data_IF_130003901236
#
_entry.id   IF_130003901236
#
_cell.length_a   1.000
_cell.length_b   1.000
_cell.length_c   1.000
_cell.angle_alpha   90.00
_cell.angle_beta   90.00
_cell.angle_gamma   90.00
#
_symmetry.space_group_name_H-M   'P 1'
#
loop_
_entity.id
_entity.type
_entity.pdbx_description
1 polymer ?
#
# COMPACT_ATOMS: atom_id res chain seq x y z
N UNK A 1 -46.32 -42.74 -8.50
CA UNK A 1 -45.19 -42.11 -8.43
C UNK A 1 -45.12 -40.77 -8.36
N UNK A 2 -43.73 -40.60 -7.34
CA UNK A 2 -43.81 -39.50 -6.63
C UNK A 2 -42.31 -38.87 -7.62
N UNK A 3 -42.53 -37.26 -8.28
CA UNK A 3 -41.13 -36.64 -8.65
C UNK A 3 -40.80 -36.43 -7.57
N UNK A 4 -39.20 -36.16 -7.45
CA UNK A 4 -38.52 -35.83 -7.21
C UNK A 4 -37.76 -34.54 -7.70
N UNK A 5 -37.96 -33.31 -7.15
CA UNK A 5 -37.08 -32.29 -7.48
C UNK A 5 -35.64 -32.34 -7.15
N UNK A 6 -35.05 -31.95 -8.37
CA UNK A 6 -33.42 -31.87 -7.74
C UNK A 6 -32.88 -30.34 -8.09
N UNK A 7 -33.03 -29.89 -6.62
CA UNK A 7 -32.64 -28.34 -6.46
C UNK A 7 -31.09 -28.40 -6.56
N UNK A 8 -30.73 -27.97 -7.78
CA UNK A 8 -29.04 -27.36 -7.83
C UNK A 8 -29.18 -25.97 -6.65
N UNK A 9 -28.09 -26.37 -5.77
CA UNK A 9 -27.49 -25.90 -5.16
C UNK A 9 -26.10 -24.71 -5.26
N UNK A 10 -25.91 -23.86 -5.64
CA UNK A 10 -25.69 -22.75 -6.46
C UNK A 10 -24.48 -22.86 -5.42
N UNK A 11 -23.20 -23.22 -5.07
CA UNK A 11 -22.21 -22.72 -4.37
C UNK A 11 -22.14 -21.65 -4.45
N UNK A 12 -21.98 -21.15 -3.55
CA UNK A 12 -21.34 -19.45 -3.15
C UNK A 12 -19.60 -19.92 -3.30
N UNK A 13 -18.82 -20.07 -4.70
CA UNK A 13 -17.37 -19.80 -4.34
C UNK A 13 -17.09 -18.71 -4.07
N UNK A 14 -16.37 -18.84 -2.42
CA UNK A 14 -15.85 -17.73 -1.70
C UNK A 14 -14.80 -17.39 -2.70
N UNK A 15 -14.43 -16.05 -3.41
CA UNK A 15 -13.13 -15.61 -3.79
C UNK A 15 -12.21 -16.52 -3.46
N UNK A 16 -11.57 -16.38 -3.59
CA UNK A 16 -10.04 -16.96 -3.17
C UNK A 16 -8.97 -16.06 -3.20
N UNK A 17 -8.36 -15.42 -2.16
CA UNK A 17 -7.52 -14.65 -1.40
C UNK A 17 -6.86 -14.26 -2.63
N UNK A 18 -6.48 -13.11 -3.21
CA UNK A 18 -5.77 -12.57 -4.39
C UNK A 18 -4.27 -12.27 -3.11
N UNK A 19 -2.88 -12.49 -4.28
CA UNK A 19 -1.76 -12.65 -3.78
C UNK A 19 -1.45 -11.03 -3.23
N UNK A 20 -0.80 -10.59 -2.45
CA UNK A 20 -0.29 -9.37 -2.03
C UNK A 20 0.76 -8.98 -2.99
N UNK A 21 0.82 -7.72 -3.78
CA UNK A 21 1.72 -7.52 -5.06
C UNK A 21 3.06 -6.61 -4.05
N UNK A 22 3.89 -6.88 -4.23
CA UNK A 22 4.98 -6.35 -3.54
C UNK A 22 5.01 -4.84 -4.17
N UNK A 23 5.05 -4.04 -3.60
CA UNK A 23 4.74 -2.46 -4.31
C UNK A 23 5.90 -1.37 -3.49
N UNK A 24 6.62 -0.17 -3.76
CA UNK A 24 7.07 0.31 -3.14
C UNK A 24 6.00 1.74 -2.77
N UNK A 25 6.94 2.45 -1.92
CA UNK A 25 5.92 3.82 -1.24
C UNK A 25 5.42 4.17 -2.81
N UNK A 26 6.29 5.11 -3.63
CA UNK A 26 6.51 5.64 -3.88
C UNK A 26 5.38 5.67 -5.73
N UNK A 27 5.36 4.17 -5.80
CA UNK A 27 4.06 3.71 -6.62
C UNK A 27 2.75 3.52 -5.87
N UNK A 28 2.71 3.39 -4.87
CA UNK A 28 1.57 2.73 -4.34
C UNK A 28 1.06 4.24 -3.73
N UNK A 29 1.49 5.48 -3.17
CA UNK A 29 1.45 6.61 -3.40
C UNK A 29 0.52 7.45 -4.66
N UNK A 30 0.64 7.01 -5.94
CA UNK A 30 0.41 7.33 -6.80
C UNK A 30 -0.79 6.55 -7.52
N UNK A 31 -1.14 5.82 -6.63
CA UNK A 31 -1.73 4.28 -7.34
C UNK A 31 -3.26 4.75 -6.82
N UNK A 32 -3.73 6.21 -7.28
CA UNK A 32 -5.26 7.00 -6.80
C UNK A 32 -6.41 6.55 -7.50
N UNK A 33 -6.43 5.61 -8.68
CA UNK A 33 -7.41 5.29 -9.31
C UNK A 33 -7.92 3.72 -9.19
N UNK A 34 -9.53 3.56 -8.64
CA UNK A 34 -10.22 2.66 -8.11
C UNK A 34 -10.95 1.95 -9.06
N UNK A 35 -11.12 0.83 -9.50
CA UNK A 35 -12.46 -0.12 -9.82
C UNK A 35 -12.65 -1.09 -9.44
N UNK A 36 -14.08 -1.50 -10.13
CA UNK A 36 -14.40 -3.39 -9.75
C UNK A 36 -14.43 -3.75 -10.96
N UNK A 37 -14.55 -5.28 -10.79
CA UNK A 37 -14.44 -5.93 -12.25
C UNK A 37 -15.97 -6.59 -12.49
N UNK A 38 -17.02 -6.43 -11.97
CA UNK A 38 -18.33 -6.59 -12.01
C UNK A 38 -19.25 -5.43 -11.38
N UNK A 39 -20.84 -5.44 -11.62
CA UNK A 39 -21.34 -4.71 -11.21
C UNK A 39 -22.08 -4.74 -9.92
N UNK A 40 -21.77 -6.33 -9.74
CA UNK A 40 -22.15 -6.83 -8.41
C UNK A 40 -21.57 -6.10 -7.21
N UNK A 41 -22.39 -5.37 -6.11
CA UNK A 41 -22.06 -4.58 -5.18
C UNK A 41 -20.88 -5.24 -4.24
N UNK A 42 -20.68 -6.63 -4.08
CA UNK A 42 -20.00 -7.24 -2.75
C UNK A 42 -18.39 -7.67 -4.07
N UNK A 43 -18.54 -6.88 -5.56
CA UNK A 43 -17.48 -6.94 -6.04
C UNK A 43 -16.04 -6.65 -5.80
N UNK A 44 -14.80 -7.66 -5.79
CA UNK A 44 -13.40 -6.71 -4.74
C UNK A 44 -13.41 -5.27 -5.43
N UNK A 45 -13.28 -4.57 -4.54
CA UNK A 45 -12.62 -3.33 -5.27
C UNK A 45 -11.02 -3.36 -5.56
N UNK A 46 -9.97 -3.04 -6.59
CA UNK A 46 -8.95 -3.04 -6.81
C UNK A 46 -8.58 -1.62 -7.04
N UNK A 47 -7.35 -1.19 -6.63
CA UNK A 47 -6.32 -0.35 -7.64
C UNK A 47 -5.51 -0.29 -8.43
N UNK A 48 -5.84 0.47 -9.17
CA UNK A 48 -4.90 0.60 -10.68
C UNK A 48 -3.27 0.61 -10.22
N UNK A 49 -2.08 -0.39 -10.29
CA UNK A 49 -0.65 0.14 -10.03
C UNK A 49 -0.45 0.94 -11.09
N UNK A 50 0.25 1.66 -11.32
CA UNK A 50 0.81 2.64 -12.22
C UNK A 50 2.11 2.12 -13.25
N UNK A 51 2.33 0.67 -12.28
CA UNK A 51 3.11 -0.05 -13.51
C UNK A 51 2.18 -1.26 -14.09
N UNK A 52 1.11 -0.86 -14.41
CA UNK A 52 -0.02 -1.59 -14.90
C UNK A 52 -0.38 -3.01 -14.70
N UNK A 53 -0.68 -3.43 -13.52
CA UNK A 53 -1.52 -4.28 -12.74
C UNK A 53 -1.64 -4.28 -11.66
N UNK A 54 -3.37 -4.87 -11.78
CA UNK A 54 -4.30 -4.57 -10.59
C UNK A 54 -3.95 -5.28 -8.99
N UNK A 55 -4.51 -4.36 -7.93
CA UNK A 55 -4.07 -4.88 -7.09
C UNK A 55 -5.42 -4.85 -5.78
N UNK A 56 -5.67 -5.95 -5.26
CA UNK A 56 -6.57 -6.04 -4.12
C UNK A 56 -5.92 -5.69 -2.82
N UNK A 57 -4.48 -6.62 -2.83
CA UNK A 57 -3.80 -6.31 -1.72
C UNK A 57 -2.23 -6.10 -1.77
N UNK A 58 -1.58 -4.93 -1.64
CA UNK A 58 -0.34 -5.00 -1.34
C UNK A 58 0.63 -5.42 0.04
N UNK A 59 1.91 -5.64 0.12
CA UNK A 59 3.10 -6.04 0.59
C UNK A 59 3.82 -4.86 0.94
N UNK A 60 3.93 -4.14 1.55
CA UNK A 60 5.04 -2.93 1.74
C UNK A 60 5.79 -3.07 3.19
N UNK A 61 6.89 -2.70 3.07
CA UNK A 61 7.99 -2.84 4.13
C UNK A 61 8.90 -1.27 4.70
N UNK A 62 8.94 -1.13 5.67
CA UNK A 62 9.55 -0.04 6.24
C UNK A 62 9.91 0.47 7.15
N UNK A 63 10.48 1.50 7.73
CA UNK A 63 10.55 2.08 8.95
C UNK A 63 9.37 2.69 9.62
N UNK A 64 9.07 2.27 10.48
CA UNK A 64 8.04 3.00 11.55
C UNK A 64 8.44 4.34 12.01
N UNK A 65 8.27 5.78 11.73
CA UNK A 65 8.71 6.69 12.07
C UNK A 65 7.88 7.33 13.41
N UNK A 66 6.35 7.12 12.95
CA UNK A 66 5.83 7.86 13.63
C UNK A 66 4.06 6.93 14.24
N UNK A 67 4.01 6.72 15.51
CA UNK A 67 2.43 6.02 15.36
C UNK A 67 1.31 7.12 16.81
N UNK A 68 0.49 7.64 16.19
CA UNK A 68 -0.08 8.59 16.33
C UNK A 68 -1.76 8.08 16.84
N UNK A 69 -2.54 8.17 17.92
CA UNK A 69 -3.42 8.15 17.98
C UNK A 69 -4.63 9.58 17.68
N UNK A 70 -5.19 9.00 16.22
CA UNK A 70 -6.08 10.02 15.76
C UNK A 70 -7.97 10.03 16.17
N UNK A 71 -7.64 8.56 16.70
CA UNK A 71 -9.57 8.46 17.28
C UNK A 71 -10.09 9.62 18.10
N UNK A 72 -11.28 9.33 17.78
CA UNK A 72 -12.19 9.99 19.39
C UNK A 72 -11.86 9.60 20.74
N UNK A 73 -12.71 10.11 21.51
CA UNK A 73 -12.33 9.33 23.23
C UNK A 73 -13.11 7.96 23.32
N UNK A 74 -14.18 7.55 22.78
CA UNK A 74 -14.59 6.74 22.66
C UNK A 74 -14.02 5.16 21.31
N UNK A 75 -13.42 5.99 20.20
CA UNK A 75 -13.11 4.94 19.21
C UNK A 75 -11.10 5.12 19.02
N UNK A 76 -10.48 4.25 19.38
CA UNK A 76 -9.27 3.93 18.79
C UNK A 76 -9.07 4.09 17.48
N UNK A 77 -7.94 5.32 17.17
CA UNK A 77 -7.77 4.92 15.68
C UNK A 77 -6.64 5.40 15.15
N UNK A 78 -5.33 4.91 15.11
CA UNK A 78 -4.14 4.68 15.03
C UNK A 78 -3.21 4.91 13.75
N UNK A 79 -3.11 6.25 13.70
CA UNK A 79 -2.51 6.42 11.96
C UNK A 79 -1.54 6.18 12.06
N UNK A 80 0.11 5.30 11.16
CA UNK A 80 1.42 5.00 11.76
C UNK A 80 1.73 5.79 9.75
N UNK A 81 2.73 6.23 10.12
CA UNK A 81 3.93 6.84 9.05
C UNK A 81 4.93 5.98 9.22
N UNK A 82 4.93 4.98 7.83
CA UNK A 82 5.92 4.73 7.47
C UNK A 82 7.10 4.27 6.31
N UNK A 83 7.93 4.87 6.58
CA UNK A 83 8.88 4.99 5.47
C UNK A 83 9.68 3.97 4.76
N UNK A 84 9.64 4.10 3.47
CA UNK A 84 10.76 3.11 2.68
C UNK A 84 11.57 3.61 1.12
N UNK A 85 12.39 3.08 1.04
CA UNK A 85 13.88 3.80 0.46
C UNK A 85 13.04 4.95 -0.77
N UNK A 86 11.89 4.74 -1.21
CA UNK A 86 11.56 5.48 -2.22
C UNK A 86 10.77 6.39 -2.01
N UNK A 87 9.69 5.84 -0.30
CA UNK A 87 8.79 7.58 0.11
C UNK A 87 8.53 6.83 1.36
N UNK A 88 7.13 7.72 1.85
CA UNK A 88 6.92 7.53 2.90
C UNK A 88 4.79 6.92 2.62
N UNK A 89 4.27 6.33 3.46
CA UNK A 89 3.32 5.75 3.25
C UNK A 89 2.31 5.71 4.88
N UNK A 90 0.80 5.69 4.60
CA UNK A 90 0.08 5.58 6.30
C UNK A 90 -0.44 4.89 6.13
N UNK A 91 -0.64 3.84 7.29
CA UNK A 91 -1.35 3.22 7.61
C UNK A 91 -2.39 3.06 8.57
N UNK A 92 -3.40 2.84 8.69
CA UNK A 92 -4.76 3.03 9.65
C UNK A 92 -5.28 1.97 9.74
N UNK A 93 -5.03 1.33 11.32
CA UNK A 93 -5.84 0.89 12.15
C UNK A 93 -6.78 1.32 13.05
N UNK A 94 -8.39 0.62 12.64
CA UNK A 94 -9.29 1.02 14.00
C UNK A 94 -9.68 0.00 14.37
N UNK A 95 -10.50 -0.05 14.72
CA UNK A 95 -11.48 -0.82 15.73
C UNK A 95 -11.90 -2.33 14.91
N UNK A 96 -11.64 -1.95 13.48
CA UNK A 96 -11.95 -3.62 13.21
C UNK A 96 -10.84 -4.50 12.82
N UNK A 97 -9.70 -4.10 13.09
CA UNK A 97 -8.07 -4.50 13.00
C UNK A 97 -7.78 -4.14 14.18
N UNK A 98 -7.99 -5.16 15.17
CA UNK A 98 -7.91 -5.32 16.67
C UNK A 98 -6.26 -6.25 16.64
N UNK A 99 -5.97 -6.98 15.78
CA UNK A 99 -5.05 -7.59 15.80
C UNK A 99 -3.69 -6.61 15.62
N UNK A 100 -3.77 -5.22 14.46
CA UNK A 100 -2.97 -4.57 14.43
C UNK A 100 -2.64 -3.50 15.22
N UNK A 101 -3.84 -2.85 15.86
CA UNK A 101 -4.29 -1.87 17.19
C UNK A 101 -2.81 -2.63 17.86
N UNK A 102 -3.32 -3.91 18.30
CA UNK A 102 -2.54 -4.07 19.65
C UNK A 102 -0.72 -4.49 19.38
N UNK A 103 -0.14 -4.54 18.17
CA UNK A 103 0.84 -4.49 17.42
C UNK A 103 1.35 -3.21 17.68
N UNK A 104 1.05 -1.83 16.86
CA UNK A 104 1.20 -1.02 16.40
C UNK A 104 1.07 -0.06 18.21
N UNK A 105 0.52 -0.35 18.79
CA UNK A 105 0.66 0.71 20.37
C UNK A 105 1.94 -0.17 20.73
N UNK A 106 2.81 -1.34 20.78
CA UNK A 106 3.60 -1.50 20.92
C UNK A 106 5.02 -1.30 20.26
N UNK A 107 4.98 -1.16 19.29
CA UNK A 107 5.96 -0.42 18.51
C UNK A 107 6.64 1.01 18.92
N UNK A 108 7.94 1.20 19.09
CA UNK A 108 8.93 1.55 19.57
C UNK A 108 9.41 2.28 18.44
N UNK A 109 9.34 3.42 18.08
CA UNK A 109 9.88 3.84 16.30
C UNK A 109 11.22 4.31 17.08
N UNK A 110 12.06 4.03 16.42
CA UNK A 110 11.74 3.80 14.34
C UNK A 110 12.36 2.04 14.77
N UNK A 111 11.36 1.44 14.27
CA UNK A 111 11.31 0.17 14.27
C UNK A 111 10.88 -0.60 12.78
N UNK A 112 11.31 -1.67 12.44
CA UNK A 112 11.06 -2.28 10.73
C UNK A 112 9.58 -3.26 11.20
N UNK A 113 9.14 -2.19 9.96
CA UNK A 113 7.41 -3.13 10.16
C UNK A 113 7.06 -3.50 8.60
N UNK A 114 6.80 -4.98 8.46
CA UNK A 114 5.63 -5.37 7.16
C UNK A 114 4.17 -5.58 7.12
N UNK A 115 3.58 -4.66 6.22
CA UNK A 115 2.26 -4.53 6.32
C UNK A 115 1.77 -5.27 5.00
N UNK A 116 0.56 -6.07 5.45
CA UNK A 116 -0.25 -6.43 4.23
C UNK A 116 -1.37 -6.20 4.28
N UNK A 117 -2.08 -5.22 3.49
CA UNK A 117 -3.18 -4.60 3.56
C UNK A 117 -4.07 -4.14 2.11
N UNK A 118 -5.23 -3.55 2.35
CA UNK A 118 -5.82 -3.25 1.18
C UNK A 118 -5.21 -1.85 0.82
N UNK A 119 -5.28 -1.12 0.00
CA UNK A 119 -4.61 0.43 -0.64
C UNK A 119 -6.59 0.36 -0.72
N UNK A 120 -6.28 1.88 -0.01
CA UNK A 120 -7.87 2.69 0.43
C UNK A 120 -7.61 4.08 -0.26
N UNK A 121 -8.07 4.91 -1.17
CA UNK A 121 -8.06 6.28 -1.72
C UNK A 121 -8.91 6.75 -0.95
N UNK A 122 -8.34 8.32 -0.58
CA UNK A 122 -9.19 9.24 0.27
C UNK A 122 -8.79 10.23 -0.60
N UNK A 123 -9.76 11.36 -0.67
CA UNK A 123 -9.67 12.94 -0.92
C UNK A 123 -9.69 13.74 0.48
N UNK A 124 -8.35 14.59 0.80
CA UNK A 124 -7.73 15.75 1.18
C UNK A 124 -8.42 16.71 0.91
N UNK A 125 -8.95 17.44 2.13
CA UNK A 125 -9.63 19.00 2.39
C UNK A 125 -9.00 20.11 0.97
N UNK A 126 -7.66 19.92 0.61
CA UNK A 126 -7.25 20.80 -0.22
C UNK A 126 -7.53 19.73 -2.31
N UNK A 127 -8.35 18.71 -2.42
CA UNK A 127 -8.80 18.01 -3.46
C UNK A 127 -8.14 17.28 -3.74
N UNK A 128 -6.83 17.00 -3.06
CA UNK A 128 -5.82 15.52 -4.10
C UNK A 128 -6.66 14.53 -3.42
N UNK A 129 -6.23 13.63 -4.32
CA UNK A 129 -6.34 11.83 -3.87
C UNK A 129 -5.04 11.50 -3.35
N UNK A 130 -5.12 10.92 -2.24
CA UNK A 130 -4.05 9.87 -1.42
C UNK A 130 -4.61 8.46 -1.30
N UNK A 131 -3.47 7.54 -1.30
CA UNK A 131 -3.51 6.74 -1.06
C UNK A 131 -3.29 5.85 0.80
N UNK A 132 -3.95 5.11 1.14
CA UNK A 132 -3.58 4.45 2.80
C UNK A 132 -3.36 3.60 2.59
N UNK A 133 -3.16 2.50 3.76
CA UNK A 133 -3.72 0.98 3.82
C UNK A 133 -4.36 0.69 4.86
N UNK A 134 -4.91 -0.11 4.81
CA UNK A 134 -6.34 -0.38 5.52
C UNK A 134 -4.97 -1.80 6.11
N UNK A 135 -4.62 -2.55 6.97
CA UNK A 135 -3.99 -3.61 7.56
C UNK A 135 -5.07 -4.97 7.58
N UNK A 136 -4.17 -5.47 6.98
CA UNK A 136 -5.39 -7.12 7.04
C UNK A 136 -4.04 -7.79 8.44
N UNK A 137 -3.06 -7.63 7.96
CA UNK A 137 -1.72 -7.92 8.84
C UNK A 137 -0.68 -7.30 8.90
N UNK A 138 0.01 -7.32 10.43
CA UNK A 138 1.50 -6.42 10.54
C UNK A 138 2.17 -6.95 11.33
N UNK A 139 3.60 -6.45 10.85
CA UNK A 139 5.09 -7.94 11.71
C UNK A 139 6.05 -6.68 11.68
N UNK A 140 6.42 -6.87 13.23
CA UNK A 140 7.71 -6.54 13.23
C UNK A 140 8.87 -7.31 12.64
N UNK A 141 9.86 -6.75 11.55
CA UNK A 141 10.58 -7.72 11.30
C UNK A 141 12.09 -6.90 11.30
N UNK A 142 12.97 -7.47 11.05
CA UNK A 142 14.13 -7.36 10.76
C UNK A 142 14.78 -6.47 9.76
N UNK A 143 16.06 -6.79 9.33
CA UNK A 143 16.67 -5.83 8.16
C UNK A 143 17.25 -6.55 7.60
N UNK A 144 17.12 -7.41 7.19
CA UNK A 144 17.32 -8.55 6.34
C UNK A 144 16.37 -9.36 5.63
N UNK A 145 14.92 -8.94 6.58
CA UNK A 145 13.97 -9.40 5.39
C UNK A 145 13.71 -8.10 4.98
N UNK A 146 13.52 -6.87 5.11
CA UNK A 146 13.23 -5.68 4.81
C UNK A 146 13.80 -5.57 3.56
N UNK A 147 15.35 -6.34 3.42
CA UNK A 147 16.17 -6.12 2.24
C UNK A 147 15.83 -7.13 1.39
N UNK A 148 15.76 -8.21 2.13
CA UNK A 148 15.04 -9.58 0.98
C UNK A 148 13.59 -8.69 0.34
N UNK A 149 12.54 -8.12 1.32
CA UNK A 149 11.36 -7.41 0.62
C UNK A 149 11.84 -6.11 -0.64
N UNK A 150 13.27 -5.71 -0.04
CA UNK A 150 13.56 -4.40 -1.12
C UNK A 150 13.51 -5.15 -2.36
N UNK A 151 14.82 -6.24 -2.20
CA UNK A 151 14.99 -7.34 -3.96
C UNK A 151 13.99 -7.40 -4.21
N UNK A 152 12.85 -8.23 -4.19
CA UNK A 152 11.79 -8.41 -4.26
C UNK A 152 10.89 -7.53 -5.11
N UNK A 153 10.21 -6.65 -4.13
CA UNK A 153 9.57 -5.17 -4.69
C UNK A 153 10.47 -4.41 -6.43
N UNK A 154 11.44 -4.05 -5.88
CA UNK A 154 12.16 -4.31 -7.05
C UNK A 154 12.25 -4.94 -8.10
N UNK A 155 12.89 -6.22 -8.09
CA UNK A 155 12.43 -6.93 -9.17
C UNK A 155 11.51 -7.14 -9.81
N UNK A 156 10.49 -7.37 -8.90
CA UNK A 156 8.71 -7.81 -9.30
C UNK A 156 8.26 -6.10 -10.21
N UNK A 157 8.58 -5.15 -10.01
CA UNK A 157 8.35 -3.60 -10.56
C UNK A 157 8.65 -3.77 -11.87
N UNK A 158 10.24 -4.31 -11.65
CA UNK A 158 10.57 -4.00 -13.84
C UNK A 158 10.62 -5.11 -13.98
N UNK A 159 9.87 -6.03 -13.78
CA UNK A 159 8.44 -7.40 -14.72
C UNK A 159 7.31 -6.77 -14.50
N UNK A 160 6.76 -5.96 -13.98
CA UNK A 160 5.57 -5.15 -14.23
C UNK A 160 5.54 -4.41 -15.13
N UNK A 161 6.65 -3.42 -15.41
CA UNK A 161 6.99 -2.06 -16.20
C UNK A 161 7.53 -2.84 -17.60
N UNK A 162 7.99 -3.60 -17.43
CA UNK A 162 8.18 -4.65 -18.83
C UNK A 162 7.12 -5.27 -19.37
N UNK A 163 6.42 -5.99 -18.82
CA UNK A 163 5.36 -6.82 -18.94
C UNK A 163 4.49 -5.61 -19.95
N UNK A 164 4.12 -4.79 -18.74
CA UNK A 164 3.08 -3.87 -19.43
C UNK A 164 3.77 -3.25 -20.59
N UNK A 165 4.77 -2.56 -20.92
CA UNK A 165 5.36 -2.14 -22.60
C UNK A 165 5.67 -3.14 -23.27
N UNK A 166 5.10 -4.44 -23.30
CA UNK A 166 5.09 -5.56 -24.20
C UNK A 166 4.08 -5.82 -24.64
N UNK A 167 3.09 -6.37 -23.41
CA UNK A 167 1.98 -6.95 -24.05
C UNK A 167 0.83 -6.08 -23.79
N UNK A 168 0.87 -4.64 -23.48
CA UNK A 168 -0.41 -3.67 -22.80
C UNK A 168 -1.72 -4.12 -22.00
N UNK A 169 -1.30 -4.78 -21.26
CA UNK A 169 -2.62 -5.37 -20.81
C UNK A 169 -3.32 -4.55 -20.36
N UNK A 170 -4.68 -4.72 -20.37
CA UNK A 170 -5.98 -3.76 -20.27
C UNK A 170 -5.54 -3.10 -19.11
N UNK A 171 -5.41 -3.06 -17.66
CA UNK A 171 -5.25 -2.70 -16.70
C UNK A 171 -3.73 -1.75 -17.29
N UNK A 172 -2.65 -2.12 -17.68
CA UNK A 172 -1.87 -1.00 -18.23
C UNK A 172 -2.29 0.16 -19.19
N UNK A 173 -3.19 -0.14 -19.94
CA UNK A 173 -3.74 0.62 -20.52
C UNK A 173 -4.66 1.62 -19.76
N UNK A 174 -5.11 1.40 -19.22
CA UNK A 174 -6.25 1.92 -17.59
C UNK A 174 -5.14 3.02 -17.21
N UNK A 175 -4.40 1.84 -16.42
CA UNK A 175 -2.92 2.80 -15.66
C UNK A 175 -2.14 4.08 -16.45
N UNK A 176 -2.08 4.03 -17.59
CA UNK A 176 -1.15 4.97 -18.31
C UNK A 176 -2.62 6.36 -19.30
N UNK A 177 -3.50 5.32 -19.42
CA UNK A 177 -5.01 7.05 -19.45
C UNK A 177 -5.20 7.81 -18.12
N UNK A 178 -5.04 7.15 -16.72
CA UNK A 178 -4.85 7.33 -15.54
C UNK A 178 -4.02 8.32 -15.20
N UNK A 179 -3.04 8.16 -15.48
CA UNK A 179 -1.79 8.73 -14.46
C UNK A 179 -0.99 9.31 -15.70
N UNK A 180 -1.34 9.15 -17.04
CA UNK A 180 -0.60 10.12 -18.18
C UNK A 180 0.66 9.80 -18.43
N UNK A 181 1.30 8.26 -17.71
CA UNK A 181 2.56 8.04 -18.14
C UNK A 181 2.56 6.49 -18.16
N UNK A 182 3.58 5.95 -18.27
CA UNK A 182 3.86 4.45 -18.54
C UNK A 182 4.19 3.49 -17.64
N UNK A 183 4.38 4.41 -16.51
CA UNK A 183 5.70 3.27 -15.05
C UNK A 183 6.88 3.75 -15.17
N UNK A 184 7.31 4.05 -16.20
CA UNK A 184 9.03 4.08 -16.37
C UNK A 184 9.03 4.64 -15.39
N UNK A 185 9.08 5.71 -14.81
CA UNK A 185 9.69 6.25 -13.52
C UNK A 185 9.87 5.39 -12.53
N UNK A 186 8.91 4.39 -12.25
CA UNK A 186 9.14 3.56 -11.04
C UNK A 186 9.78 2.47 -11.35
N UNK A 187 10.02 2.26 -12.56
CA UNK A 187 11.61 1.37 -12.89
C UNK A 187 12.68 1.84 -12.85
N UNK A 188 12.99 3.43 -12.95
CA UNK A 188 14.04 3.72 -12.63
C UNK A 188 14.31 3.63 -11.27
N UNK A 189 13.29 4.29 -10.39
CA UNK A 189 13.00 4.29 -8.59
C UNK A 189 13.63 2.81 -8.16
N UNK A 190 12.95 1.51 -8.93
CA UNK A 190 13.33 0.46 -8.49
C UNK A 190 14.65 0.30 -8.76
N UNK A 191 15.07 -0.03 -9.97
CA UNK A 191 16.49 -0.47 -10.23
C UNK A 191 17.30 1.05 -9.52
N UNK A 192 17.50 2.32 -9.13
CA UNK A 192 17.94 2.81 -8.15
C UNK A 192 17.77 2.12 -6.64
N UNK A 193 16.72 2.09 -6.26
CA UNK A 193 16.59 1.19 -4.97
C UNK A 193 17.69 0.20 -4.76
N UNK A 194 17.70 -1.07 -5.45
CA UNK A 194 17.97 -2.14 -5.77
C UNK A 194 19.33 -1.69 -6.16
N UNK A 195 20.33 -0.69 -6.57
CA UNK A 195 21.66 -0.51 -7.10
C UNK A 195 22.38 -0.10 -5.79
N UNK A 196 21.39 0.64 -4.89
CA UNK A 196 21.67 1.17 -3.15
C UNK A 196 21.70 -0.02 -2.40
N UNK A 197 20.73 -0.99 -2.43
CA UNK A 197 21.02 -2.23 -1.88
C UNK A 197 21.84 -3.15 -1.92
N UNK A 198 22.45 -3.03 -3.10
CA UNK A 198 23.73 -4.03 -3.89
C UNK A 198 25.07 -3.22 -3.38
N UNK A 199 25.07 -1.63 -3.04
CA UNK A 199 26.18 -0.58 -3.27
C UNK A 199 26.50 -1.02 -1.67
N UNK A 200 25.22 -1.04 -0.61
CA UNK A 200 25.57 -0.33 0.72
C UNK A 200 26.37 -1.87 1.43
N UNK A 201 27.08 -2.68 1.30
CA UNK A 201 27.85 -3.12 1.81
C UNK A 201 29.56 -2.01 2.12
N UNK A 202 29.62 -1.37 1.00
CA UNK A 202 30.85 -0.33 1.44
C UNK A 202 30.43 1.29 1.67
N UNK A 203 29.25 1.64 1.59
CA UNK A 203 28.61 2.74 2.34
C UNK A 203 27.99 3.08 3.46
N UNK A 204 27.71 1.74 4.51
CA UNK A 204 26.85 1.88 5.24
C UNK A 204 27.67 2.35 6.30
N UNK A 205 28.57 2.83 6.61
CA UNK A 205 29.34 3.42 7.52
C UNK A 205 29.32 5.06 7.67
N UNK A 206 28.11 5.97 6.72
CA UNK A 206 27.61 7.03 7.82
C UNK A 206 26.28 7.25 7.16
N UNK A 207 25.40 7.05 7.74
CA UNK A 207 24.48 7.35 7.79
C UNK A 207 24.19 8.26 9.32
N UNK A 208 24.64 9.41 9.41
CA UNK A 208 24.87 10.69 10.18
C UNK A 208 23.76 10.98 10.31
N UNK A 209 23.50 12.01 11.24
CA UNK A 209 22.28 12.41 11.62
C UNK A 209 21.72 13.25 10.76
N UNK A 210 22.55 13.95 10.11
CA UNK A 210 22.55 15.53 9.20
C UNK A 210 22.09 14.75 8.13
N UNK A 211 22.08 13.82 7.45
CA UNK A 211 21.69 13.05 6.21
C UNK A 211 19.96 12.74 6.38
N UNK A 212 19.86 11.78 7.82
CA UNK A 212 18.27 11.63 8.08
C UNK A 212 17.27 13.16 8.28
N UNK A 213 18.00 14.43 8.78
CA UNK A 213 17.38 15.92 9.56
C UNK A 213 17.62 16.25 7.95
N UNK A 214 17.71 16.07 6.63
CA UNK A 214 17.90 16.84 5.42
C UNK A 214 16.92 16.29 4.79
N UNK A 215 16.80 14.93 4.65
CA UNK A 215 15.55 13.96 4.16
C UNK A 215 14.15 14.17 4.65
N UNK A 216 14.35 14.62 6.18
CA UNK A 216 13.32 14.71 7.03
C UNK A 216 12.47 16.68 6.58
N UNK A 217 13.41 17.27 6.44
CA UNK A 217 13.43 18.54 6.04
C UNK A 217 12.44 18.70 4.67
N UNK A 218 13.46 18.15 3.76
CA UNK A 218 12.85 17.73 2.15
C UNK A 218 11.50 17.41 2.16
N UNK A 219 11.21 16.49 3.37
CA UNK A 219 9.47 15.77 3.60
C UNK A 219 8.93 16.56 4.09
N UNK A 220 9.06 17.21 4.92
CA UNK A 220 8.30 18.61 5.55
C UNK A 220 7.74 19.56 4.44
N UNK A 221 8.82 20.30 3.72
CA UNK A 221 9.30 21.36 3.02
C UNK A 221 8.24 21.07 1.35
N UNK A 222 8.52 19.50 1.47
CA UNK A 222 7.19 18.83 0.56
C UNK A 222 5.47 19.15 0.82
N UNK A 223 5.40 19.56 1.67
CA UNK A 223 3.70 20.18 2.55
C UNK A 223 2.89 19.15 2.82
N UNK A 224 3.43 17.35 3.14
CA UNK A 224 2.66 16.66 3.78
C UNK A 224 1.87 17.06 5.63
N UNK A 225 1.96 18.29 5.49
CA UNK A 225 0.71 19.01 6.59
C UNK A 225 -0.64 18.72 6.11
N UNK A 226 -0.94 17.43 6.26
CA UNK A 226 -1.98 16.76 6.17
C UNK A 226 -2.69 16.47 7.71
N UNK A 227 -3.16 17.46 8.28
CA UNK A 227 -4.20 17.64 9.12
C UNK A 227 -6.12 17.61 8.29
N UNK A 228 -5.74 16.59 7.50
CA UNK A 228 -6.61 16.46 6.85
C UNK A 228 -8.00 15.78 7.06
N UNK A 229 -9.14 16.02 7.24
CA UNK A 229 -10.32 15.30 7.82
C UNK A 229 -10.25 13.55 7.18
N UNK A 230 -10.76 12.81 8.46
CA UNK A 230 -10.90 11.66 8.80
C UNK A 230 -11.66 10.60 7.71
N UNK A 231 -11.08 9.47 7.04
CA UNK A 231 -11.77 8.48 5.95
C UNK A 231 -13.02 8.47 6.91
N UNK A 232 -14.64 9.05 6.22
CA UNK A 232 -15.20 9.05 6.81
C UNK A 232 -15.99 7.02 6.52
N UNK A 233 -16.34 6.67 7.62
CA UNK A 233 -16.49 5.42 8.09
C UNK A 233 -18.02 4.87 6.98
N UNK A 234 -17.58 4.60 6.04
CA UNK A 234 -18.81 3.91 4.95
C UNK A 234 -19.70 3.19 6.32
N UNK A 235 -20.54 3.63 6.49
CA UNK A 235 -21.92 3.02 7.37
C UNK A 235 -22.33 2.43 6.48
N UNK A 236 -22.56 0.79 5.71
CA UNK A 236 -23.20 0.28 5.31
C UNK A 236 -24.88 0.54 5.43
N UNK A 237 -25.33 1.44 4.38
CA UNK A 237 -26.53 1.64 4.17
C UNK A 237 -26.98 0.11 3.58
N UNK A 238 -27.91 -0.31 5.10
CA UNK A 238 -29.03 -1.62 4.87
C UNK A 238 -30.29 -1.45 4.15
N UNK A 239 -30.33 -1.64 2.80
CA UNK A 239 -31.79 -1.79 2.14
C UNK A 239 -32.23 -3.03 1.77
#
# INVERSE_FOLDING_TARGET
MATSDSQSQQGTTVPDREVAKHVFAAELNEATYTFKTSQDERAPVYVALPTGVRANRVCVMGTVTDVEDVGTDDQEYLRVRVVDPTGTFWVYAGQYQHEALKKFKKIQPPEFLAVIGKPRTYKTDDGRINVSLVPEDVGVVDISTRDIWVFEAARRTLERVESAQETSPKVAALAREQYGHDGSYFAHVAAFTLQNLLDGDESATELDAETIEERLEEAEAKGDDVDGEEPEQETLIED
#
